data_IF_075294309623
#
_entry.id   IF_075294309623
#
_cell.length_a   1.000
_cell.length_b   1.000
_cell.length_c   1.000
_cell.angle_alpha   90.00
_cell.angle_beta   90.00
_cell.angle_gamma   90.00
#
_symmetry.space_group_name_H-M   'P 1'
#
loop_
_entity.id
_entity.type
_entity.pdbx_description
1 polymer ?
#
# COMPACT_ATOMS: atom_id res chain seq x y z
N UNK A 1 30.47 4.39 -37.09
CA UNK A 1 31.05 4.10 -35.81
C UNK A 1 30.21 5.43 -34.48
N UNK A 2 29.52 6.07 -34.97
CA UNK A 2 28.37 6.66 -34.05
C UNK A 2 26.75 6.42 -34.39
N UNK A 3 26.74 5.78 -35.05
CA UNK A 3 25.14 5.03 -35.20
C UNK A 3 24.66 3.90 -33.82
N UNK A 4 25.95 2.92 -33.47
CA UNK A 4 25.73 2.32 -32.36
C UNK A 4 26.03 2.80 -31.04
N UNK A 5 26.60 4.15 -31.29
CA UNK A 5 26.83 4.72 -29.71
C UNK A 5 25.66 5.55 -29.21
N UNK A 6 24.71 5.91 -30.54
CA UNK A 6 23.69 6.90 -30.32
C UNK A 6 22.28 5.54 -29.69
N UNK A 7 22.58 4.70 -30.69
CA UNK A 7 21.19 3.71 -30.15
C UNK A 7 21.46 3.10 -28.78
N UNK A 8 22.61 2.92 -28.38
CA UNK A 8 23.22 2.39 -26.36
C UNK A 8 22.69 3.68 -26.11
N UNK A 9 22.51 4.55 -26.52
CA UNK A 9 22.17 5.92 -25.80
C UNK A 9 20.81 6.10 -25.48
N UNK A 10 19.82 5.66 -26.51
CA UNK A 10 18.43 6.08 -26.87
C UNK A 10 17.52 4.64 -25.75
N UNK A 11 18.41 3.34 -26.15
CA UNK A 11 18.21 2.16 -25.14
C UNK A 11 18.25 2.58 -23.54
N UNK A 12 19.17 3.12 -23.36
CA UNK A 12 19.49 3.48 -21.84
C UNK A 12 18.24 4.21 -21.14
N UNK A 13 17.67 5.52 -22.27
CA UNK A 13 17.10 6.59 -22.04
C UNK A 13 15.20 6.00 -22.16
N UNK A 14 15.47 4.86 -22.94
CA UNK A 14 14.11 4.11 -22.67
C UNK A 14 13.78 3.08 -21.36
N UNK A 15 15.25 2.55 -20.97
CA UNK A 15 15.26 1.49 -19.65
C UNK A 15 14.81 2.73 -18.75
N UNK A 16 15.45 3.91 -18.84
CA UNK A 16 15.25 4.85 -17.76
C UNK A 16 13.76 5.01 -17.42
N UNK A 17 13.27 5.62 -18.27
CA UNK A 17 11.59 5.67 -18.32
C UNK A 17 10.92 4.49 -17.87
N UNK A 18 11.22 3.51 -18.62
CA UNK A 18 10.43 2.63 -17.69
C UNK A 18 10.90 2.19 -16.50
N UNK A 19 12.15 1.78 -16.03
CA UNK A 19 12.26 2.12 -14.64
C UNK A 19 11.52 3.11 -13.75
N UNK A 20 11.24 4.71 -14.02
CA UNK A 20 10.09 5.65 -13.04
C UNK A 20 8.99 5.08 -13.42
N UNK A 21 8.42 4.48 -14.63
CA UNK A 21 7.11 3.74 -14.59
C UNK A 21 6.82 2.54 -13.67
N UNK A 22 7.72 1.63 -14.02
CA UNK A 22 7.73 1.21 -12.81
C UNK A 22 7.91 1.14 -11.08
N UNK A 23 8.91 2.29 -11.04
CA UNK A 23 8.45 2.69 -9.38
C UNK A 23 7.46 3.22 -9.24
N UNK A 24 6.54 4.07 -10.20
CA UNK A 24 5.02 4.63 -10.42
C UNK A 24 4.46 3.35 -10.00
N UNK A 25 4.32 2.51 -11.05
CA UNK A 25 3.01 1.43 -10.64
C UNK A 25 3.63 1.06 -8.88
N UNK A 26 4.44 0.36 -8.87
CA UNK A 26 5.07 0.42 -7.16
C UNK A 26 4.28 1.30 -6.29
N UNK A 27 4.42 2.50 -6.29
CA UNK A 27 4.11 3.77 -5.25
C UNK A 27 2.73 3.93 -5.11
N UNK A 28 2.16 3.53 -6.41
CA UNK A 28 0.65 3.84 -6.02
C UNK A 28 -0.12 2.29 -6.34
N UNK A 29 0.47 1.22 -6.43
CA UNK A 29 -0.88 0.25 -6.36
C UNK A 29 -1.70 0.13 -5.26
N UNK A 30 -2.67 -0.26 -5.23
CA UNK A 30 -3.46 -0.59 -4.14
C UNK A 30 -2.99 -1.49 -3.52
N UNK A 31 -3.39 -1.20 -1.95
CA UNK A 31 -3.75 -2.09 -1.15
C UNK A 31 -5.07 -2.06 -0.72
N UNK A 32 -6.37 -3.38 -1.35
CA UNK A 32 -7.79 -2.96 -0.93
C UNK A 32 -7.85 -3.62 0.24
N UNK A 33 -8.70 -2.74 1.11
CA UNK A 33 -9.60 -3.89 2.29
C UNK A 33 -11.19 -3.98 1.56
N UNK A 34 -11.72 -4.78 1.72
CA UNK A 34 -13.00 -5.32 1.27
C UNK A 34 -13.54 -5.63 2.70
N UNK A 35 -14.97 -5.49 3.01
CA UNK A 35 -16.33 -5.88 3.88
C UNK A 35 -17.16 -6.30 3.52
N UNK A 36 -17.86 -6.47 4.12
CA UNK A 36 -19.43 -6.87 3.62
C UNK A 36 -20.00 -6.38 5.03
N UNK A 37 -20.40 -4.77 4.84
CA UNK A 37 -20.81 -4.12 5.66
C UNK A 37 -22.20 -4.08 6.87
N UNK A 38 -22.90 -4.92 5.93
CA UNK A 38 -24.71 -5.66 6.38
C UNK A 38 -24.01 -6.67 8.01
N UNK A 39 -22.95 -7.52 7.29
CA UNK A 39 -22.54 -8.65 8.38
C UNK A 39 -21.26 -8.08 9.22
N UNK A 40 -20.88 -7.17 8.99
CA UNK A 40 -19.89 -6.84 10.29
C UNK A 40 -20.91 -5.99 10.97
N UNK A 41 -21.44 -4.95 10.76
CA UNK A 41 -22.55 -4.38 11.94
C UNK A 41 -23.33 -5.25 12.65
N UNK A 42 -23.74 -6.55 12.20
CA UNK A 42 -24.43 -7.46 12.71
C UNK A 42 -23.52 -8.11 14.10
N UNK A 43 -22.40 -8.74 13.37
CA UNK A 43 -21.42 -9.57 14.27
C UNK A 43 -20.86 -8.24 15.63
N UNK A 44 -20.66 -7.12 14.64
CA UNK A 44 -20.24 -6.30 16.30
C UNK A 44 -21.45 -5.77 16.92
N UNK A 45 -22.69 -5.83 16.69
CA UNK A 45 -23.53 -5.70 17.44
C UNK A 45 -24.22 -7.10 18.61
N UNK A 46 -23.81 -7.88 18.19
CA UNK A 46 -23.96 -9.25 18.44
C UNK A 46 -22.89 -9.41 20.01
N UNK A 47 -21.73 -9.28 19.21
CA UNK A 47 -20.44 -9.37 20.25
C UNK A 47 -20.57 -9.02 21.21
N UNK A 48 -20.44 -6.66 20.84
CA UNK A 48 -21.17 -6.49 22.04
C UNK A 48 -22.16 -6.54 23.04
N UNK A 49 -22.86 -7.05 22.84
CA UNK A 49 -24.50 -7.31 23.03
C UNK A 49 -24.51 -8.66 24.17
N UNK A 50 -23.43 -9.53 23.56
CA UNK A 50 -22.72 -10.49 24.12
C UNK A 50 -22.14 -10.39 25.35
N UNK A 51 -20.96 -10.27 24.96
CA UNK A 51 -20.15 -9.09 26.33
C UNK A 51 -20.45 -7.96 27.33
N UNK A 52 -21.51 -7.97 26.92
CA UNK A 52 -22.64 -6.85 27.66
C UNK A 52 -22.90 -8.23 28.85
N UNK A 53 -22.57 -7.41 29.92
CA UNK A 53 -23.14 -8.13 31.43
C UNK A 53 -24.92 -8.07 31.72
N UNK A 54 -25.76 -7.16 30.44
CA UNK A 54 -27.22 -6.39 30.70
C UNK A 54 -27.96 -7.13 30.09
N UNK A 55 -28.61 -7.91 31.05
CA UNK A 55 -29.89 -8.79 30.13
C UNK A 55 -30.89 -7.97 29.94
N UNK A 56 -31.13 -6.70 30.45
CA UNK A 56 -32.17 -6.02 29.08
C UNK A 56 -31.76 -5.49 27.67
N UNK A 57 -30.13 -5.38 28.03
CA UNK A 57 -29.78 -4.93 26.27
C UNK A 57 -29.74 -6.41 25.83
N UNK A 58 -29.29 -7.16 25.96
CA UNK A 58 -29.96 -8.72 25.72
C UNK A 58 -31.07 -9.37 24.80
N UNK A 59 -32.05 -8.64 25.69
CA UNK A 59 -33.33 -8.64 25.11
C UNK A 59 -33.79 -7.82 25.10
N UNK A 60 -33.46 -6.46 24.34
CA UNK A 60 -33.93 -5.29 23.84
C UNK A 60 -33.18 -5.74 22.63
N UNK A 61 -32.02 -6.27 21.93
CA UNK A 61 -31.64 -6.29 21.31
C UNK A 61 -32.16 -8.02 20.53
N UNK A 62 -32.80 -8.80 21.17
CA UNK A 62 -33.91 -9.99 20.44
C UNK A 62 -35.32 -9.69 20.22
N UNK A 63 -35.97 -8.94 20.86
CA UNK A 63 -37.06 -8.03 20.03
C UNK A 63 -36.84 -6.96 19.02
N UNK A 64 -35.83 -6.61 18.67
CA UNK A 64 -35.55 -5.81 17.35
C UNK A 64 -35.27 -6.93 16.44
N UNK A 65 -34.91 -8.16 17.12
CA UNK A 65 -34.59 -8.94 15.76
C UNK A 65 -35.87 -9.54 15.64
N UNK A 66 -36.91 -10.05 16.58
CA UNK A 66 -37.73 -10.40 16.62
C UNK A 66 -38.79 -9.72 15.32
N UNK A 67 -38.93 -8.59 15.55
CA UNK A 67 -39.52 -7.20 15.21
C UNK A 67 -38.64 -7.15 13.51
N UNK A 68 -38.14 -7.84 13.18
CA UNK A 68 -37.18 -7.70 11.84
C UNK A 68 -37.15 -6.54 11.72
N UNK A 69 -36.46 -5.34 12.49
CA UNK A 69 -36.05 -4.27 12.65
C UNK A 69 -34.96 -4.24 12.29
N UNK A 70 -33.79 -5.09 12.86
CA UNK A 70 -32.70 -5.67 12.42
C UNK A 70 -32.41 -5.74 11.20
N UNK A 71 -33.31 -6.29 10.67
CA UNK A 71 -32.84 -6.58 9.47
C UNK A 71 -33.50 -5.21 8.05
N UNK A 72 -34.27 -4.81 8.75
CA UNK A 72 -34.41 -3.40 7.64
C UNK A 72 -33.75 -2.25 7.52
N UNK A 73 -32.59 -2.46 8.71
CA UNK A 73 -31.64 -1.28 9.40
C UNK A 73 -30.69 -2.24 7.98
N UNK A 74 -29.74 -3.17 8.32
CA UNK A 74 -28.96 -3.91 7.78
C UNK A 74 -28.59 -3.58 6.40
N UNK A 75 -30.48 -3.76 5.87
CA UNK A 75 -30.80 -3.78 4.41
C UNK A 75 -30.29 -2.31 3.44
N UNK A 76 -30.25 -1.42 4.59
CA UNK A 76 -29.86 0.09 4.16
C UNK A 76 -28.61 0.26 4.05
N UNK A 77 -27.56 -0.55 4.61
CA UNK A 77 -26.36 -0.43 4.65
C UNK A 77 -25.71 -1.16 3.29
N UNK A 78 -24.87 0.23 2.78
CA UNK A 78 -23.79 -0.37 0.97
C UNK A 78 -23.45 -2.14 1.90
N UNK A 79 -23.72 -3.15 0.59
CA UNK A 79 -23.48 -4.07 0.68
C UNK A 79 -22.35 -4.52 1.12
N UNK A 80 -21.38 -3.80 0.11
CA UNK A 80 -19.49 -4.21 0.52
C UNK A 80 -18.71 -2.15 0.54
N UNK A 81 -18.06 -2.38 1.71
CA UNK A 81 -17.44 -1.67 1.89
C UNK A 81 -16.05 -1.95 1.12
N UNK A 82 -14.96 -0.46 -0.40
CA UNK A 82 -13.87 -1.35 -0.46
C UNK A 82 -13.10 0.37 -0.16
N UNK A 83 -12.20 0.17 0.66
CA UNK A 83 -11.16 0.62 0.80
C UNK A 83 -9.83 0.64 0.37
N UNK A 84 -9.54 1.76 -0.55
CA UNK A 84 -8.01 1.32 -1.30
C UNK A 84 -7.04 2.51 -0.68
N UNK A 85 -5.75 2.27 -0.24
CA UNK A 85 -4.74 3.18 -0.01
C UNK A 85 -3.48 2.73 -0.64
N UNK A 86 -2.35 3.24 -1.41
CA UNK A 86 -1.10 3.23 -1.49
C UNK A 86 0.01 3.41 -0.95
N UNK A 87 0.73 2.89 -1.34
CA UNK A 87 1.66 3.71 -0.60
C UNK A 87 2.25 4.86 -0.76
N UNK A 88 2.09 5.81 -1.83
CA UNK A 88 2.25 6.79 -1.69
C UNK A 88 0.97 7.61 -1.06
N UNK A 89 -0.17 6.72 -0.55
CA UNK A 89 -1.19 7.68 -0.13
C UNK A 89 -1.29 7.88 1.38
N UNK A 90 -0.83 6.28 1.85
CA UNK A 90 -0.40 6.18 3.09
C UNK A 90 0.97 7.03 4.05
N UNK A 91 2.04 7.40 2.93
CA UNK A 91 3.13 8.17 3.10
C UNK A 91 2.18 9.68 3.58
N UNK A 92 1.35 10.13 2.78
CA UNK A 92 0.90 11.71 2.82
C UNK A 92 -0.11 11.58 3.88
N UNK A 93 -0.78 10.57 4.47
CA UNK A 93 -1.53 9.88 5.62
C UNK A 93 -0.70 10.28 6.76
N UNK A 94 0.33 9.59 6.59
CA UNK A 94 1.30 9.23 7.76
C UNK A 94 2.14 10.55 7.93
N UNK A 95 2.34 12.05 6.91
CA UNK A 95 2.97 12.71 7.03
C UNK A 95 2.06 13.95 7.62
N UNK A 96 1.10 14.07 6.91
CA UNK A 96 0.36 14.83 7.63
C UNK A 96 -0.48 14.60 9.14
N UNK A 97 -0.49 13.16 9.47
CA UNK A 97 -0.45 12.80 10.90
C UNK A 97 0.52 13.34 12.07
N UNK A 98 1.92 13.24 11.35
CA UNK A 98 3.08 13.38 12.23
C UNK A 98 2.86 15.12 12.23
N UNK A 99 2.42 16.09 11.29
CA UNK A 99 2.62 17.59 11.54
C UNK A 99 1.51 18.09 12.33
N UNK A 100 0.15 17.30 12.42
CA UNK A 100 -0.88 18.17 13.00
C UNK A 100 -1.03 17.25 14.23
N UNK A 101 -0.39 16.10 14.46
CA UNK A 101 -0.36 15.40 16.45
C UNK A 101 -1.62 14.97 16.10
N UNK A 102 -2.97 14.68 14.97
CA UNK A 102 -4.25 14.10 14.57
C UNK A 102 -4.89 14.05 13.81
N UNK A 103 -5.22 13.12 13.92
CA UNK A 103 -6.43 12.67 12.59
C UNK A 103 -7.56 13.98 12.31
N UNK A 104 -7.82 14.30 11.17
CA UNK A 104 -8.58 15.48 10.61
C UNK A 104 -9.63 14.65 9.40
N UNK A 105 -11.03 15.27 9.63
CA UNK A 105 -11.64 14.91 8.44
C UNK A 105 -11.20 14.50 7.26
N UNK A 106 -9.93 15.61 6.64
CA UNK A 106 -9.82 15.26 5.09
C UNK A 106 -9.13 14.37 5.27
N UNK A 107 -8.45 13.97 6.42
CA UNK A 107 -7.37 12.54 6.39
C UNK A 107 -8.11 11.33 5.93
N UNK A 108 -9.29 11.32 7.09
CA UNK A 108 -10.29 9.98 6.43
C UNK A 108 -11.25 10.39 5.95
N UNK A 109 -11.24 11.80 4.50
CA UNK A 109 -12.34 11.77 3.64
C UNK A 109 -13.93 11.47 4.34
N UNK A 110 -13.85 12.31 5.00
CA UNK A 110 -14.99 11.62 6.23
C UNK A 110 -16.21 13.15 5.53
N UNK A 111 -17.49 12.35 4.68
CA UNK A 111 -18.53 13.75 4.27
C UNK A 111 -18.84 14.89 5.44
N UNK A 112 -18.85 15.80 5.30
CA UNK A 112 -19.18 16.87 5.97
C UNK A 112 -20.41 17.86 5.46
N UNK A 113 -21.47 17.19 5.14
CA UNK A 113 -22.27 18.03 4.21
C UNK A 113 -23.50 18.73 5.16
N UNK A 114 -23.67 18.37 6.34
CA UNK A 114 -24.67 18.48 7.87
C UNK A 114 -24.46 18.01 8.79
N UNK A 115 -25.07 18.60 9.66
CA UNK A 115 -24.83 18.74 11.39
C UNK A 115 -24.62 17.72 11.91
N UNK A 116 -25.54 17.04 11.12
CA UNK A 116 -25.56 14.99 11.41
C UNK A 116 -24.07 14.63 10.98
N UNK A 117 -23.73 14.12 10.00
CA UNK A 117 -22.64 14.19 9.25
C UNK A 117 -21.81 14.35 10.28
N UNK A 118 -21.33 16.34 10.83
CA UNK A 118 -20.29 16.71 11.57
C UNK A 118 -20.29 16.03 13.23
N UNK A 119 -21.37 15.61 13.17
CA UNK A 119 -21.66 15.24 15.05
C UNK A 119 -21.34 13.91 14.73
N UNK A 120 -21.67 13.03 14.00
CA UNK A 120 -21.00 11.56 13.89
C UNK A 120 -19.24 11.49 13.56
N UNK A 121 -18.46 12.85 12.53
CA UNK A 121 -17.32 12.49 12.61
C UNK A 121 -16.33 13.15 13.69
N UNK A 122 -17.50 14.14 13.94
CA UNK A 122 -16.49 14.51 15.40
C UNK A 122 -16.33 13.40 16.81
N UNK A 123 -17.34 12.68 16.97
CA UNK A 123 -17.30 11.31 17.46
C UNK A 123 -16.54 10.28 16.65
N UNK A 124 -16.41 9.63 15.84
CA UNK A 124 -15.38 9.11 15.05
C UNK A 124 -13.96 9.60 14.99
N UNK A 125 -13.52 11.18 14.86
CA UNK A 125 -12.56 11.41 15.20
C UNK A 125 -11.86 11.55 16.51
N UNK A 126 -12.76 11.54 17.50
CA UNK A 126 -12.35 11.75 19.06
C UNK A 126 -11.61 10.59 19.48
N UNK A 127 -12.51 9.56 18.89
CA UNK A 127 -12.49 8.52 19.32
C UNK A 127 -10.79 7.83 18.51
N UNK A 128 -10.80 8.15 17.50
CA UNK A 128 -9.57 7.53 16.80
C UNK A 128 -8.37 8.31 17.14
N UNK A 129 -8.66 9.46 17.36
CA UNK A 129 -7.45 10.36 18.34
C UNK A 129 -7.00 10.12 19.51
N UNK A 130 -8.02 9.83 20.01
CA UNK A 130 -8.31 8.77 21.74
C UNK A 130 -6.66 7.44 21.66
N UNK A 131 -7.57 6.54 20.72
CA UNK A 131 -6.77 5.38 20.60
C UNK A 131 -5.42 5.65 19.90
N UNK A 132 -5.29 6.56 19.39
CA UNK A 132 -3.53 6.63 18.53
C UNK A 132 -3.24 7.87 19.52
N UNK A 133 -3.45 8.45 20.46
CA UNK A 133 -2.88 8.94 21.57
C UNK A 133 -2.46 8.14 22.60
N UNK A 134 -2.87 7.04 23.15
CA UNK A 134 -2.78 6.17 24.11
C UNK A 134 -1.72 4.94 23.40
N UNK A 135 -1.65 5.61 22.00
CA UNK A 135 -0.61 4.48 21.42
C UNK A 135 0.35 5.42 20.76
N UNK A 136 0.68 6.46 21.07
CA UNK A 136 1.55 7.38 20.76
C UNK A 136 2.66 6.99 20.00
N UNK A 137 3.68 6.41 21.24
CA UNK A 137 4.73 5.94 20.95
C UNK A 137 4.98 4.80 19.83
N UNK A 138 3.97 3.83 20.27
CA UNK A 138 4.25 3.06 19.27
C UNK A 138 3.30 3.21 17.69
N UNK A 139 2.77 4.02 17.80
CA UNK A 139 2.35 4.76 16.29
C UNK A 139 3.15 5.45 15.85
N UNK A 140 3.72 6.32 16.35
CA UNK A 140 5.36 7.31 16.03
C UNK A 140 6.59 6.14 15.42
N UNK A 141 6.69 4.93 16.21
CA UNK A 141 7.51 4.38 15.70
C UNK A 141 7.47 3.61 14.47
N UNK A 142 6.21 2.97 14.63
CA UNK A 142 5.62 2.38 13.12
C UNK A 142 5.50 3.46 12.02
N UNK A 143 5.32 5.24 12.13
CA UNK A 143 5.44 5.88 11.05
C UNK A 143 7.10 5.92 10.64
N UNK A 144 7.80 5.96 11.80
CA UNK A 144 9.25 6.44 11.12
C UNK A 144 10.04 5.10 10.53
N UNK A 145 9.39 3.73 11.05
CA UNK A 145 9.60 2.24 10.01
C UNK A 145 9.17 2.45 8.68
N UNK A 146 8.11 2.98 8.69
CA UNK A 146 7.20 3.18 7.56
C UNK A 146 7.88 4.27 6.66
N UNK A 147 8.47 5.24 6.95
CA UNK A 147 8.91 6.33 6.11
C UNK A 147 10.26 5.94 5.90
N UNK A 148 11.01 4.96 7.20
CA UNK A 148 12.25 4.45 5.93
C UNK A 148 12.26 3.14 5.37
N UNK A 149 11.30 2.61 5.28
CA UNK A 149 11.12 1.68 3.94
C UNK A 149 10.73 2.47 3.09
N UNK A 150 9.73 3.66 3.13
CA UNK A 150 8.98 4.49 1.75
C UNK A 150 10.54 4.63 1.14
N UNK A 151 11.07 5.65 1.62
CA UNK A 151 12.76 6.52 1.56
C UNK A 151 13.31 5.32 0.93
N UNK A 152 13.81 4.04 1.47
CA UNK A 152 14.40 3.28 0.78
C UNK A 152 14.05 2.53 -0.57
N UNK A 153 13.06 2.19 -0.57
CA UNK A 153 12.21 1.70 -1.94
C UNK A 153 12.30 2.75 -2.85
N UNK A 154 12.44 4.21 -2.57
CA UNK A 154 13.07 5.02 -3.75
C UNK A 154 14.14 5.17 -4.08
N UNK A 155 15.04 5.10 -2.80
CA UNK A 155 16.54 5.41 -3.21
C UNK A 155 16.81 3.62 -3.90
N UNK A 156 16.97 2.85 -3.58
CA UNK A 156 16.90 1.94 -4.52
C UNK A 156 16.69 2.01 -5.88
N UNK A 157 15.49 2.58 -6.50
CA UNK A 157 14.95 2.91 -7.77
C UNK A 157 15.91 3.78 -8.38
N UNK A 158 16.34 4.83 -7.91
CA UNK A 158 16.99 5.99 -8.11
C UNK A 158 18.47 5.63 -8.03
N UNK A 159 18.97 4.42 -7.29
CA UNK A 159 20.16 3.86 -7.60
C UNK A 159 20.67 3.02 -9.14
N UNK A 160 19.45 2.56 -8.99
CA UNK A 160 19.14 1.52 -10.40
C UNK A 160 19.38 2.82 -11.45
N UNK A 161 18.69 3.61 -11.53
CA UNK A 161 18.34 4.83 -12.38
C UNK A 161 20.33 5.22 -13.13
N UNK A 162 20.52 5.57 -12.09
CA UNK A 162 21.88 6.09 -11.54
C UNK A 162 22.96 4.83 -12.13
N UNK A 163 23.05 3.68 -11.94
CA UNK A 163 23.64 2.60 -12.59
C UNK A 163 23.38 2.38 -14.04
N UNK A 164 22.16 2.65 -14.29
CA UNK A 164 21.86 2.49 -15.98
C UNK A 164 22.82 3.27 -16.39
N UNK A 165 22.48 4.96 -16.25
CA UNK A 165 23.14 5.96 -16.67
C UNK A 165 25.02 5.41 -16.55
N UNK A 166 25.06 5.21 -15.89
CA UNK A 166 26.67 4.93 -15.52
C UNK A 166 26.93 3.55 -16.49
N UNK A 167 26.27 3.06 -17.04
CA UNK A 167 26.45 1.89 -17.92
C UNK A 167 27.33 0.56 -16.72
N UNK A 168 26.51 0.32 -15.83
CA UNK A 168 27.06 -0.28 -14.80
C UNK A 168 26.28 -1.36 -14.84
N UNK A 169 26.63 -2.83 -14.93
CA UNK A 169 25.72 -3.99 -14.98
C UNK A 169 25.37 -4.38 -13.75
N UNK A 170 25.72 -4.03 -12.60
CA UNK A 170 24.80 -4.04 -11.40
C UNK A 170 23.37 -3.26 -11.14
N UNK A 171 23.09 -2.68 -12.04
CA UNK A 171 21.61 -2.03 -11.93
C UNK A 171 20.13 -2.68 -11.70
N UNK A 172 20.48 -4.05 -12.23
CA UNK A 172 19.65 -4.60 -12.09
C UNK A 172 18.96 -5.43 -10.69
N UNK A 173 20.76 -5.31 -9.81
CA UNK A 173 20.30 -5.44 -8.17
C UNK A 173 19.14 -4.69 -7.59
N UNK A 174 19.80 -3.08 -7.74
CA UNK A 174 18.88 -2.47 -6.93
C UNK A 174 16.86 -2.46 -7.61
N UNK A 175 17.12 -2.45 -8.75
CA UNK A 175 15.97 -2.67 -9.28
C UNK A 175 14.91 -3.62 -8.74
N UNK A 176 15.76 -4.98 -9.31
CA UNK A 176 14.74 -6.21 -8.22
C UNK A 176 14.83 -5.94 -6.63
N UNK A 177 15.43 -5.97 -6.29
CA UNK A 177 15.34 -5.04 -4.80
C UNK A 177 14.61 -4.63 -4.75
N UNK A 178 13.75 -3.44 -5.34
CA UNK A 178 12.92 -2.72 -4.52
C UNK A 178 11.67 -2.89 -5.43
N UNK A 179 11.36 -3.93 -6.37
CA UNK A 179 10.32 -4.36 -6.94
C UNK A 179 9.74 -5.42 -6.18
N UNK A 180 10.82 -6.51 -6.03
CA UNK A 180 10.54 -7.94 -5.18
C UNK A 180 10.38 -7.31 -3.62
N UNK A 181 11.41 -6.92 -3.43
CA UNK A 181 11.40 -6.60 -1.86
C UNK A 181 10.10 -5.78 -1.53
N UNK A 182 9.61 -4.68 -1.83
CA UNK A 182 8.47 -3.90 -1.70
C UNK A 182 7.31 -4.87 -1.92
N UNK A 183 7.45 -5.67 -2.87
CA UNK A 183 5.81 -6.69 -2.75
C UNK A 183 5.85 -7.66 -1.54
N UNK A 184 6.93 -8.07 -1.48
CA UNK A 184 6.97 -9.12 -0.40
C UNK A 184 6.53 -8.37 1.32
N UNK A 185 7.22 -7.68 1.37
CA UNK A 185 7.13 -6.43 2.84
C UNK A 185 5.90 -6.49 2.56
N UNK A 186 4.83 -5.63 1.49
CA UNK A 186 3.77 -5.29 1.73
C UNK A 186 2.90 -6.32 1.56
N UNK A 187 3.15 -7.44 1.23
CA UNK A 187 2.50 -8.86 0.75
C UNK A 187 2.63 -9.75 2.40
N UNK A 188 3.61 -9.50 2.90
CA UNK A 188 3.59 -10.01 4.16
C UNK A 188 2.86 -9.19 5.31
N UNK A 189 3.01 -7.56 5.27
CA UNK A 189 1.99 -6.98 5.96
C UNK A 189 0.42 -7.27 6.37
N UNK A 190 0.29 -6.94 4.32
CA UNK A 190 -1.41 -7.32 4.38
C UNK A 190 -1.46 -8.22 4.36
N UNK A 191 -1.16 -9.62 4.51
CA UNK A 191 -1.54 -10.52 5.05
C UNK A 191 -1.78 -10.87 6.43
N UNK A 192 -0.37 -9.86 7.08
CA UNK A 192 -0.60 -10.37 9.25
C UNK A 192 -1.96 -9.40 9.16
N UNK A 193 -2.28 -8.10 8.77
CA UNK A 193 -3.34 -7.27 9.06
C UNK A 193 -4.33 -7.97 8.82
N UNK A 194 -4.48 -8.61 7.57
CA UNK A 194 -5.80 -9.28 6.84
C UNK A 194 -6.37 -10.39 8.33
N UNK A 195 -4.97 -11.03 8.80
CA UNK A 195 -5.49 -12.43 10.18
C UNK A 195 -5.53 -11.46 11.27
N UNK A 196 -5.10 -10.74 11.78
CA UNK A 196 -5.63 -9.77 12.91
C UNK A 196 -6.82 -8.95 12.61
N UNK A 197 -6.97 -8.69 11.86
CA UNK A 197 -8.44 -7.85 11.39
C UNK A 197 -9.68 -9.10 11.32
N UNK A 198 -9.22 -10.53 11.16
CA UNK A 198 -10.46 -11.13 10.69
C UNK A 198 -10.47 -11.78 12.28
N UNK A 199 -9.62 -11.92 12.75
CA UNK A 199 -9.45 -12.65 14.34
C UNK A 199 -9.70 -11.67 15.45
N UNK A 200 -9.72 -10.18 15.81
CA UNK A 200 -9.88 -9.27 16.47
C UNK A 200 -11.10 -8.74 15.80
N UNK A 201 -12.16 -8.02 14.48
CA UNK A 201 -13.12 -7.46 14.25
C UNK A 201 -13.93 -8.03 13.70
N UNK A 202 -13.78 -8.82 12.40
CA UNK A 202 -14.64 -9.69 11.70
C UNK A 202 -13.54 -10.16 10.56
N UNK A 203 -14.39 -11.53 10.66
CA UNK A 203 -13.56 -12.94 9.61
C UNK A 203 -13.91 -12.91 7.96
N UNK A 204 -14.93 -11.88 7.61
CA UNK A 204 -15.45 -11.47 6.64
C UNK A 204 -14.30 -10.09 5.68
N UNK A 205 -13.19 -9.71 6.82
CA UNK A 205 -13.04 -8.68 5.91
C UNK A 205 -11.26 -9.15 5.25
N UNK A 206 -11.46 -8.90 3.95
CA UNK A 206 -10.60 -9.25 3.28
C UNK A 206 -9.19 -8.10 2.83
N UNK A 207 -8.18 -8.11 3.12
CA UNK A 207 -6.87 -7.36 2.23
C UNK A 207 -6.54 -8.03 0.92
N UNK A 208 -6.47 -7.44 -0.10
CA UNK A 208 -5.38 -7.87 -1.10
C UNK A 208 -5.37 -6.77 -2.00
N UNK A 209 -3.79 -7.05 -2.46
CA UNK A 209 -2.84 -6.47 -3.08
C UNK A 209 -3.23 -6.34 -4.79
N UNK A 210 -3.46 -5.44 -5.29
CA UNK A 210 -4.01 -4.93 -6.82
C UNK A 210 -2.57 -5.55 -7.55
N UNK A 211 -3.26 -5.91 -8.56
CA UNK A 211 -2.28 -6.77 -9.78
C UNK A 211 -1.19 -5.12 -10.09
N UNK A 212 -1.43 -4.37 -9.84
CA UNK A 212 -0.35 -3.44 -10.09
C UNK A 212 1.03 -3.50 -9.16
N UNK A 213 0.87 -3.83 -7.95
CA UNK A 213 2.39 -5.06 -7.66
C UNK A 213 3.06 -5.53 -8.55
N UNK A 214 2.42 -6.95 -8.82
CA UNK A 214 2.71 -8.25 -10.28
C UNK A 214 2.86 -7.30 -11.24
N UNK A 215 2.49 -6.30 -11.47
CA UNK A 215 3.22 -5.93 -12.88
C UNK A 215 4.80 -5.04 -12.63
N UNK A 216 4.90 -4.46 -11.51
CA UNK A 216 5.76 -3.77 -11.22
C UNK A 216 7.17 -4.79 -11.60
N UNK A 217 6.90 -6.34 -10.79
CA UNK A 217 7.91 -7.00 -10.75
C UNK A 217 7.88 -7.60 -12.23
N UNK A 218 7.13 -7.82 -13.00
CA UNK A 218 7.54 -8.57 -14.52
C UNK A 218 7.86 -7.06 -15.59
N UNK A 219 7.70 -5.99 -15.18
CA UNK A 219 8.91 -5.12 -15.65
C UNK A 219 10.02 -4.73 -15.15
N UNK A 220 10.44 -4.82 -14.35
CA UNK A 220 11.73 -4.96 -13.19
C UNK A 220 12.40 -6.07 -13.70
N UNK A 221 11.87 -7.30 -14.11
CA UNK A 221 12.30 -8.53 -14.66
C UNK A 221 13.27 -8.34 -16.19
N UNK A 222 11.97 -7.75 -17.12
CA UNK A 222 12.02 -7.92 -18.30
C UNK A 222 13.21 -6.62 -18.77
N UNK A 223 13.67 -5.24 -17.78
CA UNK A 223 14.22 -4.00 -17.78
C UNK A 223 15.73 -4.75 -17.29
N UNK A 224 15.75 -5.67 -16.42
CA UNK A 224 16.73 -6.43 -16.19
C UNK A 224 17.47 -7.57 -16.76
N UNK A 225 16.48 -8.10 -17.40
CA UNK A 225 17.03 -9.31 -18.49
C UNK A 225 17.78 -8.24 -19.86
N UNK A 226 17.10 -7.52 -20.19
CA UNK A 226 17.66 -6.23 -21.96
C UNK A 226 18.49 -5.77 -21.11
N UNK A 227 18.71 -5.03 -19.76
CA UNK A 227 19.91 -4.49 -19.46
C UNK A 227 21.30 -5.49 -19.52
N UNK A 228 20.81 -6.34 -18.59
CA UNK A 228 22.07 -7.18 -18.58
C UNK A 228 22.76 -8.08 -19.58
N UNK A 229 22.20 -8.26 -20.85
CA UNK A 229 22.19 -8.78 -22.11
C UNK A 229 23.34 -7.24 -22.95
N UNK A 230 22.78 -6.45 -22.77
CA UNK A 230 22.98 -4.79 -23.24
C UNK A 230 24.55 -4.25 -22.69
N UNK A 231 24.42 -4.15 -21.76
CA UNK A 231 25.84 -3.63 -20.64
C UNK A 231 26.33 -5.02 -20.53
N UNK A 232 26.06 -6.01 -21.24
CA UNK A 232 27.21 -7.21 -21.50
C UNK A 232 28.31 -6.81 -22.35
N UNK A 233 27.22 -6.76 -24.01
CA UNK A 233 27.83 -6.33 -25.50
C UNK A 233 29.03 -5.41 -25.03
N UNK A 234 28.74 -4.65 -24.33
CA UNK A 234 30.13 -3.44 -24.08
C UNK A 234 31.22 -3.83 -23.75
N UNK A 235 31.56 -4.78 -23.03
CA UNK A 235 32.83 -5.39 -23.41
C UNK A 235 33.71 -6.17 -23.75
N UNK A 236 33.15 -6.98 -24.38
CA UNK A 236 33.40 -7.81 -25.56
C UNK A 236 33.85 -7.12 -26.77
N UNK A 237 33.23 -5.95 -27.09
CA UNK A 237 33.57 -5.34 -28.06
C UNK A 237 34.98 -4.12 -27.82
N UNK A 238 35.23 -4.46 -26.42
CA UNK A 238 36.89 -3.56 -25.86
C UNK A 238 38.25 -4.57 -26.12
N UNK A 239 37.94 -5.70 -25.94
CA UNK A 239 38.61 -6.78 -25.97
C UNK A 239 38.91 -7.47 -27.06
N UNK A 240 38.30 -7.77 -28.19
CA UNK A 240 38.12 -7.82 -29.11
C UNK A 240 39.32 -6.75 -29.78
N UNK A 241 38.86 -5.69 -29.91
CA UNK A 241 39.74 -4.55 -30.32
C UNK A 241 41.62 -4.64 -29.84
N UNK A 242 41.38 -5.29 -28.68
CA UNK A 242 42.86 -4.87 -27.86
C UNK A 242 43.45 -6.40 -28.20
N UNK A 243 42.77 -7.57 -29.23
CA UNK A 243 43.73 -8.52 -29.95
C UNK A 243 44.30 -8.10 -31.86
N UNK A 244 43.43 -7.31 -31.64
CA UNK A 244 44.43 -6.80 -33.51
C UNK A 244 44.57 -5.76 -33.35
N UNK A 245 45.44 -5.51 -31.95
CA UNK A 245 46.14 -4.22 -31.96
C UNK A 245 47.94 -4.45 -31.50
N UNK A 246 47.82 -5.99 -31.14
CA UNK A 246 49.16 -6.90 -30.60
C UNK A 246 49.65 -7.35 -32.09
#
# INVERSE_FOLDING_TARGET
>A
MHLSKLFSWILRMILIICIFITMGTTLSSAVTLKVNAPNLVKHVINKTVQESNNSNVQNGLALVQALGVEDALLEKLPKNIKLQTSMYHFYQFTDSYQKEGKLTAENLKLPNKNDQQKTVNDLVLKFANSKLDENKNEIAQGISYYKIFFYGVLVLYLLAILFVLLNKRIAFIPLLLASIGSYATIGYLASQLNTSLQTTIYSGIRISLDSGFSMSIILSIIISVIWFATAGLGKDHMLKKGKHAA
#
